data_IF_820741989968
#
_entry.id   IF_820741989968
#
_cell.length_a   1.000
_cell.length_b   1.000
_cell.length_c   1.000
_cell.angle_alpha   90.00
_cell.angle_beta   90.00
_cell.angle_gamma   90.00
#
_symmetry.space_group_name_H-M   'P 1'
#
loop_
_entity.id
_entity.type
_entity.pdbx_description
1 polymer ?
#
# COMPACT_ATOMS: atom_id res chain seq x y z
N UNK A 1 -39.32 25.43 -29.25
CA UNK A 1 -39.41 26.24 -29.37
C UNK A 1 -40.44 26.94 -29.01
N UNK A 2 -40.90 27.67 -27.88
CA UNK A 2 -42.10 28.13 -27.11
C UNK A 2 -42.48 28.09 -25.93
N UNK A 3 -41.53 28.98 -25.12
CA UNK A 3 -41.69 29.58 -24.08
C UNK A 3 -41.62 30.74 -23.54
N UNK A 4 -41.20 31.70 -24.88
CA UNK A 4 -40.81 33.15 -24.90
C UNK A 4 -42.18 33.42 -25.06
N UNK A 5 -42.24 34.53 -23.56
CA UNK A 5 -43.63 35.63 -23.70
C UNK A 5 -44.83 35.26 -22.21
N UNK A 6 -44.78 34.12 -21.53
CA UNK A 6 -45.50 33.85 -20.51
C UNK A 6 -44.40 34.08 -18.96
N UNK A 7 -44.89 35.41 -18.64
CA UNK A 7 -43.97 35.85 -17.15
C UNK A 7 -44.53 34.84 -16.15
N UNK A 8 -43.84 34.00 -15.85
CA UNK A 8 -43.84 32.81 -14.82
C UNK A 8 -44.13 33.12 -13.81
N UNK A 9 -45.46 33.24 -12.69
CA UNK A 9 -45.23 33.53 -11.67
C UNK A 9 -44.36 33.86 -10.51
N UNK A 10 -43.99 35.29 -9.93
CA UNK A 10 -43.31 35.58 -9.20
C UNK A 10 -43.01 34.73 -7.91
N UNK A 11 -44.21 34.11 -7.75
CA UNK A 11 -43.87 33.56 -6.36
C UNK A 11 -43.86 31.55 -6.27
N UNK A 12 -43.29 31.33 -7.50
CA UNK A 12 -42.28 29.72 -7.47
C UNK A 12 -41.06 29.91 -7.24
N UNK A 13 -40.25 29.02 -6.20
CA UNK A 13 -38.57 29.13 -6.66
C UNK A 13 -38.76 27.90 -7.36
N UNK A 14 -37.96 28.29 -9.03
CA UNK A 14 -37.43 27.14 -9.67
C UNK A 14 -36.09 26.60 -9.48
N UNK A 15 -35.71 25.36 -9.32
CA UNK A 15 -34.59 24.53 -9.28
C UNK A 15 -33.01 25.58 -9.83
N UNK A 16 -32.48 25.62 -8.75
CA UNK A 16 -30.95 26.90 -9.03
C UNK A 16 -31.38 28.25 -8.63
N UNK A 17 -32.55 28.26 -8.52
CA UNK A 17 -32.75 29.64 -7.72
C UNK A 17 -32.75 29.68 -6.10
N UNK A 18 -31.99 30.88 -5.56
CA UNK A 18 -31.99 30.73 -3.90
C UNK A 18 -33.53 31.07 -3.35
N UNK A 19 -33.50 30.15 -2.30
CA UNK A 19 -35.27 30.24 -2.16
C UNK A 19 -35.17 31.69 -1.01
N UNK A 20 -36.47 31.68 -1.28
CA UNK A 20 -36.88 33.46 -0.16
C UNK A 20 -36.40 33.23 1.39
N UNK A 21 -35.27 33.48 1.82
CA UNK A 21 -34.51 33.98 3.19
C UNK A 21 -35.73 34.00 4.21
N UNK A 22 -36.90 34.68 4.29
CA UNK A 22 -38.10 34.96 5.26
C UNK A 22 -38.80 33.34 5.00
N UNK A 23 -38.90 33.20 3.90
CA UNK A 23 -39.43 31.22 4.32
C UNK A 23 -38.60 30.37 4.76
N UNK A 24 -37.13 30.64 4.72
CA UNK A 24 -36.25 29.48 5.06
C UNK A 24 -35.87 29.76 6.43
N UNK A 25 -36.16 31.43 7.21
CA UNK A 25 -35.76 31.55 8.39
C UNK A 25 -37.27 30.95 9.07
N UNK A 26 -38.29 31.11 8.57
CA UNK A 26 -39.62 30.90 9.10
C UNK A 26 -39.78 29.03 9.15
N UNK A 27 -38.95 28.58 8.34
CA UNK A 27 -38.96 26.93 8.13
C UNK A 27 -37.87 26.71 9.52
N UNK A 28 -36.71 27.30 9.86
CA UNK A 28 -35.64 26.72 10.40
C UNK A 28 -36.72 27.03 11.59
N UNK A 29 -37.14 28.15 11.97
CA UNK A 29 -37.51 28.46 13.75
C UNK A 29 -38.57 27.61 13.84
N UNK A 30 -39.83 26.99 12.81
CA UNK A 30 -41.04 25.96 13.44
C UNK A 30 -40.95 24.79 12.35
N UNK A 31 -39.19 24.62 12.52
CA UNK A 31 -39.03 22.60 11.63
C UNK A 31 -39.21 22.15 13.38
N UNK A 32 -40.23 20.78 13.16
CA UNK A 32 -39.52 19.74 14.32
C UNK A 32 -37.91 19.62 14.39
N UNK A 33 -37.40 20.44 15.53
CA UNK A 33 -36.26 19.49 15.70
C UNK A 33 -35.90 18.37 15.42
N UNK A 34 -34.70 17.63 15.83
CA UNK A 34 -34.16 16.09 15.24
C UNK A 34 -35.08 15.51 16.66
N UNK A 35 -34.74 16.23 18.16
CA UNK A 35 -35.07 15.68 19.53
C UNK A 35 -36.94 15.33 18.66
N UNK A 36 -37.38 16.54 18.63
CA UNK A 36 -38.93 16.44 18.46
C UNK A 36 -39.19 15.34 17.54
N UNK A 37 -38.94 14.92 16.18
CA UNK A 37 -39.07 13.87 15.57
C UNK A 37 -38.55 12.81 15.84
N UNK A 38 -37.61 12.43 16.62
CA UNK A 38 -36.79 11.39 17.68
C UNK A 38 -38.16 11.34 19.01
N UNK A 39 -38.64 11.71 19.45
CA UNK A 39 -39.87 11.83 20.17
C UNK A 39 -41.13 11.25 19.85
N UNK A 40 -41.39 11.54 18.46
CA UNK A 40 -42.60 11.47 17.80
C UNK A 40 -42.79 9.69 17.25
N UNK A 41 -41.99 9.67 16.74
CA UNK A 41 -41.52 7.63 17.04
C UNK A 41 -41.65 7.13 17.32
N UNK A 42 -42.32 5.78 17.72
CA UNK A 42 -42.54 5.06 18.12
C UNK A 42 -41.26 3.88 18.67
N UNK A 43 -41.16 3.86 19.93
CA UNK A 43 -40.12 2.93 20.36
C UNK A 43 -39.74 1.88 19.25
N UNK A 44 -40.48 1.27 18.61
CA UNK A 44 -40.24 -0.01 17.81
C UNK A 44 -39.73 0.55 16.31
N UNK A 45 -39.60 2.23 16.08
CA UNK A 45 -38.95 2.31 14.62
C UNK A 45 -37.10 2.19 15.42
N UNK A 46 -36.94 2.04 16.69
CA UNK A 46 -35.85 2.20 16.74
C UNK A 46 -35.23 1.04 17.23
N UNK A 47 -34.52 0.51 16.18
CA UNK A 47 -33.53 -1.00 15.82
C UNK A 47 -32.99 -1.09 17.85
N UNK A 48 -32.98 -1.79 18.31
CA UNK A 48 -32.30 -2.01 19.94
C UNK A 48 -30.86 -1.88 19.40
N UNK A 49 -29.99 -1.02 19.71
CA UNK A 49 -28.46 -0.92 19.77
C UNK A 49 -28.56 -2.26 20.58
N UNK A 50 -27.27 -2.82 20.80
CA UNK A 50 -26.82 -4.44 21.44
C UNK A 50 -26.08 -3.65 22.57
N UNK A 51 -26.89 -3.39 24.12
CA UNK A 51 -26.42 -3.14 25.11
C UNK A 51 -24.84 -4.07 25.20
N UNK A 52 -24.03 -2.72 24.50
CA UNK A 52 -22.47 -3.09 25.36
C UNK A 52 -22.71 -2.98 26.51
N UNK A 53 -21.66 -4.30 26.79
CA UNK A 53 -21.26 -4.66 27.76
C UNK A 53 -20.29 -3.58 28.72
N UNK A 54 -20.41 -3.80 30.11
CA UNK A 54 -19.72 -3.08 30.87
C UNK A 54 -17.65 -2.95 30.97
N UNK A 55 -18.01 -3.82 29.95
CA UNK A 55 -16.49 -4.36 29.60
C UNK A 55 -15.74 -3.68 28.44
N UNK A 56 -16.89 -3.56 27.60
CA UNK A 56 -16.60 -2.53 25.77
C UNK A 56 -16.81 -1.48 26.62
N UNK A 57 -17.78 -0.81 26.93
CA UNK A 57 -17.71 0.80 27.29
C UNK A 57 -15.87 1.07 28.65
N UNK A 58 -15.79 0.08 29.19
CA UNK A 58 -14.37 0.25 30.04
C UNK A 58 -13.11 0.27 29.00
N UNK A 59 -12.77 -1.02 27.66
CA UNK A 59 -12.24 -1.15 26.84
C UNK A 59 -12.36 0.54 25.69
N UNK A 60 -13.06 0.78 25.86
CA UNK A 60 -13.87 2.18 24.84
C UNK A 60 -13.21 3.90 25.43
N UNK A 61 -13.09 3.32 26.51
CA UNK A 61 -12.32 4.71 27.58
C UNK A 61 -11.31 4.78 27.66
N UNK A 62 -10.72 3.02 28.12
CA UNK A 62 -9.19 3.42 27.62
C UNK A 62 -8.50 3.28 26.19
N UNK A 63 -9.24 2.98 25.35
CA UNK A 63 -8.87 3.25 24.03
C UNK A 63 -9.06 4.92 23.53
N UNK A 64 -9.92 5.79 23.89
CA UNK A 64 -10.25 6.76 24.12
C UNK A 64 -9.08 7.89 24.94
N UNK A 65 -8.72 7.21 26.06
CA UNK A 65 -7.49 8.13 26.68
C UNK A 65 -6.26 7.95 26.03
N UNK A 66 -5.51 6.65 25.56
CA UNK A 66 -4.97 6.17 24.66
C UNK A 66 -4.24 7.06 23.78
N UNK A 67 -5.38 7.52 22.69
CA UNK A 67 -5.50 8.85 21.91
C UNK A 67 -5.43 9.59 22.05
N UNK A 68 -5.96 9.97 23.22
CA UNK A 68 -5.38 11.89 23.88
C UNK A 68 -4.03 11.50 24.18
N UNK A 69 -3.45 10.69 24.55
CA UNK A 69 -2.01 10.50 25.03
C UNK A 69 -0.85 9.95 24.01
N UNK A 70 -1.49 9.78 23.54
CA UNK A 70 -0.81 9.80 21.74
C UNK A 70 -0.89 10.86 21.16
N UNK A 71 -2.15 11.92 20.77
CA UNK A 71 -2.02 13.03 20.56
C UNK A 71 -1.19 14.08 21.36
N UNK A 72 -1.18 14.25 22.59
CA UNK A 72 -0.30 15.19 23.20
C UNK A 72 1.41 14.42 23.01
N UNK A 73 1.84 13.46 22.91
CA UNK A 73 3.18 13.51 22.76
C UNK A 73 3.44 13.53 21.70
N UNK A 74 2.84 13.30 20.15
CA UNK A 74 3.06 14.35 18.72
C UNK A 74 3.32 15.59 18.96
N UNK A 75 2.19 16.33 19.74
CA UNK A 75 2.49 17.67 19.68
C UNK A 75 3.51 18.48 20.63
N UNK A 76 4.39 17.41 21.27
CA UNK A 76 5.16 17.49 22.22
C UNK A 76 6.37 17.64 21.43
N UNK A 77 6.47 16.85 20.62
CA UNK A 77 7.72 16.55 19.10
C UNK A 77 7.30 17.82 18.84
N UNK A 78 6.55 18.05 18.01
CA UNK A 78 6.26 18.98 17.24
C UNK A 78 6.74 20.34 17.86
N UNK A 79 6.19 21.00 19.20
CA UNK A 79 6.98 21.64 19.86
C UNK A 79 8.23 21.89 20.25
N UNK A 80 8.76 20.44 19.99
CA UNK A 80 10.25 20.15 20.18
C UNK A 80 10.72 20.92 18.87
N UNK A 81 10.93 20.72 17.88
CA UNK A 81 10.83 20.79 16.11
C UNK A 81 11.15 21.98 16.31
N UNK A 82 10.13 22.62 16.44
CA UNK A 82 10.07 24.45 16.37
C UNK A 82 11.14 24.72 17.36
N UNK A 83 11.07 24.85 18.46
CA UNK A 83 12.33 25.35 19.70
C UNK A 83 13.53 24.72 18.72
N UNK A 84 13.83 23.67 18.09
CA UNK A 84 15.36 23.27 17.19
C UNK A 84 15.37 24.27 15.93
N UNK A 85 14.50 24.88 15.23
CA UNK A 85 14.38 25.45 14.39
C UNK A 85 14.64 27.04 14.70
N UNK A 86 13.71 27.56 15.66
CA UNK A 86 14.14 28.37 16.11
C UNK A 86 15.77 28.95 17.03
N UNK A 87 16.12 27.70 17.34
CA UNK A 87 17.70 28.18 17.74
C UNK A 87 18.77 28.03 16.96
N UNK A 88 18.44 27.10 15.47
CA UNK A 88 19.17 27.15 14.60
C UNK A 88 19.18 28.58 13.90
N UNK A 89 17.71 28.98 13.51
CA UNK A 89 17.84 30.58 12.46
C UNK A 89 18.41 31.43 13.49
N UNK A 90 18.06 31.93 14.78
CA UNK A 90 19.31 32.43 15.64
C UNK A 90 20.62 32.49 15.61
N UNK A 91 21.17 31.45 15.23
CA UNK A 91 22.77 30.98 15.62
C UNK A 91 22.87 31.48 14.04
N UNK A 92 21.99 31.44 13.00
CA UNK A 92 22.30 31.70 11.86
C UNK A 92 22.64 32.99 11.61
N UNK A 93 21.69 33.88 12.48
CA UNK A 93 21.39 35.43 12.23
C UNK A 93 22.65 35.96 12.84
N UNK A 94 23.21 35.47 13.48
CA UNK A 94 24.14 35.48 15.14
C UNK A 94 25.83 35.24 14.40
N UNK A 95 25.63 34.51 13.37
CA UNK A 95 26.85 33.96 12.20
C UNK A 95 27.70 35.46 11.31
N UNK A 96 25.85 35.68 10.82
CA UNK A 96 25.74 36.56 9.34
C UNK A 96 26.15 37.94 9.92
N UNK A 97 25.74 38.30 11.57
CA UNK A 97 26.09 39.47 12.00
C UNK A 97 27.38 39.66 12.37
N UNK A 98 28.16 39.01 13.04
CA UNK A 98 29.80 38.56 13.06
C UNK A 98 30.39 38.99 11.54
N UNK A 99 29.56 38.45 10.30
CA UNK A 99 30.57 38.37 8.90
C UNK A 99 30.50 39.89 8.78
N UNK A 100 28.50 40.43 9.28
CA UNK A 100 29.36 41.64 8.16
C UNK A 100 30.29 42.66 9.12
N UNK A 101 29.92 42.53 10.46
CA UNK A 101 31.21 43.45 11.22
C UNK A 101 32.23 43.14 11.30
N UNK A 102 33.02 42.04 10.91
CA UNK A 102 34.38 41.40 10.14
C UNK A 102 34.54 42.55 8.96
N UNK A 103 33.59 42.44 7.86
CA UNK A 103 33.94 43.50 6.44
C UNK A 103 33.98 44.63 6.75
N UNK A 104 33.25 44.92 7.83
CA UNK A 104 33.36 46.70 7.98
C UNK A 104 34.55 46.99 9.15
N UNK A 105 35.45 46.36 9.89
CA UNK A 105 36.65 46.33 10.38
C UNK A 105 37.78 46.06 9.32
N UNK A 106 37.33 45.84 7.82
CA UNK A 106 38.77 45.90 7.34
C UNK A 106 38.93 47.61 6.50
N UNK A 107 39.69 48.12 6.96
CA UNK A 107 40.05 49.13 6.00
C UNK A 107 40.63 49.17 4.85
N UNK A 108 40.34 49.54 3.60
CA UNK A 108 40.80 49.39 2.26
C UNK A 108 42.13 49.43 2.26
N UNK A 109 43.11 48.18 2.20
CA UNK A 109 44.32 48.43 1.32
C UNK A 109 45.08 48.14 0.16
N UNK A 110 44.74 48.61 -0.71
CA UNK A 110 45.48 48.92 -2.18
C UNK A 110 46.85 48.05 -2.05
N UNK A 111 47.07 46.94 -2.81
CA UNK A 111 48.51 47.16 -3.31
C UNK A 111 48.38 45.89 -4.29
N UNK A 112 48.50 46.16 -5.67
CA UNK A 112 49.59 45.43 -6.45
C UNK A 112 49.78 43.55 -6.21
N UNK A 113 49.81 42.55 -6.27
CA UNK A 113 50.47 41.67 -6.71
C UNK A 113 49.98 41.01 -8.11
N UNK A 114 50.43 40.59 -8.70
CA UNK A 114 50.32 40.11 -9.72
C UNK A 114 50.28 38.66 -9.92
N UNK A 115 48.69 38.30 -10.99
CA UNK A 115 48.42 36.89 -11.23
C UNK A 115 49.05 35.99 -11.66
N UNK A 116 49.55 35.25 -11.22
CA UNK A 116 50.40 33.55 -11.87
C UNK A 116 48.61 32.57 -11.64
N UNK A 117 48.54 32.36 -13.47
CA UNK A 117 47.70 31.62 -13.59
C UNK A 117 47.68 29.85 -13.06
N UNK A 118 46.49 29.60 -12.70
CA UNK A 118 46.52 28.22 -12.35
C UNK A 118 46.48 27.14 -13.69
N UNK A 119 47.96 26.63 -13.82
CA UNK A 119 47.43 25.36 -14.55
C UNK A 119 47.36 24.10 -13.93
N UNK A 120 46.18 23.47 -13.97
CA UNK A 120 45.99 22.31 -13.21
C UNK A 120 43.88 22.18 -13.89
N UNK A 121 43.98 22.25 -15.54
CA UNK A 121 42.48 21.62 -15.75
C UNK A 121 43.07 20.26 -16.63
N UNK A 122 44.28 20.40 -17.19
CA UNK A 122 44.49 19.29 -18.33
C UNK A 122 45.10 17.75 -17.67
N UNK A 123 44.84 17.41 -16.44
CA UNK A 123 45.18 16.23 -16.04
C UNK A 123 43.81 15.33 -15.42
N UNK A 124 42.49 15.75 -15.70
CA UNK A 124 41.33 14.92 -15.53
C UNK A 124 40.46 14.63 -16.66
N UNK A 125 40.73 15.03 -18.14
CA UNK A 125 40.11 14.80 -19.25
C UNK A 125 40.83 13.52 -19.79
N UNK A 126 42.51 13.24 -19.22
CA UNK A 126 43.15 11.91 -19.80
C UNK A 126 43.07 10.89 -18.90
N UNK A 127 42.20 10.69 -17.99
CA UNK A 127 42.00 10.10 -17.10
C UNK A 127 40.37 8.77 -17.44
N UNK A 128 39.56 9.77 -18.00
CA UNK A 128 38.28 8.73 -19.05
C UNK A 128 38.58 8.20 -20.34
N UNK A 129 39.29 8.15 -20.76
CA UNK A 129 39.78 7.64 -22.17
C UNK A 129 40.70 6.70 -22.17
N UNK A 130 40.54 5.26 -21.38
CA UNK A 130 41.09 4.32 -21.57
C UNK A 130 40.24 2.98 -20.73
N UNK A 131 38.83 3.31 -21.42
CA UNK A 131 37.95 2.16 -21.59
C UNK A 131 38.57 1.22 -22.29
N UNK A 132 38.88 -0.17 -21.67
CA UNK A 132 38.41 -1.23 -22.17
C UNK A 132 38.42 -1.69 -23.65
N UNK A 133 39.43 -1.75 -24.08
CA UNK A 133 39.35 -2.40 -25.24
C UNK A 133 38.89 -4.08 -25.19
N UNK A 134 37.73 -4.09 -24.91
CA UNK A 134 36.27 -5.04 -25.82
C UNK A 134 36.87 -6.19 -26.42
N UNK A 135 37.80 -6.98 -26.17
CA UNK A 135 37.99 -8.58 -26.89
C UNK A 135 36.23 -8.93 -26.76
N UNK A 136 35.69 -8.73 -28.18
CA UNK A 136 34.80 -9.75 -28.33
C UNK A 136 34.64 -10.83 -27.58
N UNK A 137 33.99 -11.27 -26.64
CA UNK A 137 33.79 -12.57 -25.98
C UNK A 137 32.59 -12.82 -27.12
N UNK A 138 33.24 -14.29 -28.02
CA UNK A 138 32.18 -15.12 -28.88
C UNK A 138 31.13 -15.83 -27.99
N UNK A 139 29.97 -15.55 -27.90
CA UNK A 139 28.64 -16.22 -27.04
C UNK A 139 28.30 -17.03 -27.95
N UNK A 140 28.67 -17.47 -29.19
CA UNK A 140 28.19 -18.77 -30.37
C UNK A 140 28.97 -19.82 -29.57
N UNK A 141 30.53 -19.78 -28.84
CA UNK A 141 31.27 -20.70 -28.50
C UNK A 141 30.81 -21.26 -27.20
N UNK A 142 30.14 -20.53 -26.21
CA UNK A 142 29.82 -20.53 -25.38
C UNK A 142 28.22 -21.87 -25.20
N UNK A 143 27.60 -20.62 -26.14
CA UNK A 143 26.36 -21.81 -26.12
C UNK A 143 25.90 -23.20 -27.06
N UNK A 144 27.25 -23.50 -27.96
CA UNK A 144 27.94 -24.58 -28.74
C UNK A 144 28.44 -25.56 -27.05
N UNK A 145 29.01 -25.09 -26.07
CA UNK A 145 29.45 -26.14 -24.71
C UNK A 145 28.81 -26.67 -24.18
N UNK A 146 27.53 -25.67 -23.94
CA UNK A 146 26.05 -25.96 -23.19
C UNK A 146 25.47 -26.88 -24.06
N UNK A 147 25.04 -26.46 -25.03
CA UNK A 147 24.38 -27.34 -26.39
C UNK A 147 25.03 -29.26 -26.30
N UNK A 148 26.15 -29.20 -26.03
CA UNK A 148 26.73 -30.51 -26.21
C UNK A 148 26.39 -30.78 -24.48
N UNK A 149 26.64 -30.41 -23.69
CA UNK A 149 26.48 -31.13 -22.14
C UNK A 149 24.78 -31.53 -21.66
N UNK A 150 23.97 -31.12 -22.81
CA UNK A 150 22.89 -31.84 -22.99
C UNK A 150 22.32 -32.51 -23.93
N UNK A 151 22.46 -33.67 -24.13
CA UNK A 151 21.95 -34.76 -25.08
C UNK A 151 22.52 -36.65 -24.20
N UNK A 152 21.54 -37.04 -24.23
CA UNK A 152 21.18 -38.15 -23.03
C UNK A 152 21.48 -38.59 -22.96
N UNK A 153 21.32 -39.28 -21.77
CA UNK A 153 21.68 -40.58 -21.19
C UNK A 153 20.45 -41.67 -21.13
N UNK A 154 20.26 -42.80 -21.70
CA UNK A 154 19.72 -43.76 -22.05
C UNK A 154 19.08 -44.14 -20.86
N UNK A 155 17.36 -44.82 -21.03
CA UNK A 155 16.42 -45.44 -21.01
C UNK A 155 16.90 -46.22 -19.88
N UNK A 156 15.96 -47.34 -18.93
CA UNK A 156 15.71 -48.70 -19.02
C UNK A 156 14.18 -48.52 -18.69
N UNK A 157 12.94 -48.75 -19.74
CA UNK A 157 11.63 -49.81 -19.70
C UNK A 157 10.72 -49.93 -18.65
N UNK A 158 9.67 -50.27 -19.04
CA UNK A 158 8.11 -49.79 -18.93
C UNK A 158 7.34 -49.58 -18.19
N UNK A 159 6.73 -49.19 -17.01
CA UNK A 159 5.44 -49.45 -17.24
C UNK A 159 4.19 -48.25 -16.61
N UNK A 160 2.97 -48.67 -16.20
CA UNK A 160 2.15 -47.72 -17.66
C UNK A 160 1.17 -46.28 -16.93
N UNK A 161 1.35 -45.91 -17.98
CA UNK A 161 0.63 -45.01 -18.38
C UNK A 161 -0.86 -44.89 -17.66
N UNK A 162 -1.39 -44.53 -16.06
CA UNK A 162 -2.98 -43.73 -15.85
C UNK A 162 -3.29 -42.41 -16.79
N UNK A 163 -3.77 -42.97 -17.75
CA UNK A 163 -4.84 -42.24 -18.10
C UNK A 163 -5.58 -41.57 -17.33
N UNK A 164 -4.97 -40.57 -16.03
CA UNK A 164 -5.61 -39.52 -15.36
C UNK A 164 -6.16 -38.35 -15.69
N UNK A 165 -7.58 -38.43 -16.10
CA UNK A 165 -8.44 -37.77 -16.92
C UNK A 165 -8.10 -36.14 -16.08
N UNK A 166 -7.71 -35.06 -16.70
CA UNK A 166 -7.70 -33.96 -15.82
C UNK A 166 -9.16 -33.66 -16.38
N UNK A 167 -9.97 -33.96 -15.33
CA UNK A 167 -10.81 -33.59 -14.84
C UNK A 167 -11.30 -32.49 -14.78
N UNK A 168 -11.61 -31.28 -15.67
CA UNK A 168 -11.90 -30.01 -15.11
C UNK A 168 -12.51 -30.36 -13.52
N UNK A 169 -11.88 -29.41 -12.62
CA UNK A 169 -12.19 -29.49 -11.40
C UNK A 169 -13.44 -28.91 -11.48
N UNK A 170 -14.95 -29.33 -11.20
CA UNK A 170 -16.02 -28.68 -10.57
C UNK A 170 -15.48 -27.64 -9.83
N UNK A 171 -16.11 -26.65 -9.71
CA UNK A 171 -16.10 -25.61 -9.31
C UNK A 171 -16.40 -25.89 -7.64
N UNK A 172 -15.25 -26.37 -6.98
CA UNK A 172 -16.28 -27.03 -5.48
C UNK A 172 -16.21 -25.37 -4.66
N UNK A 173 -17.49 -25.73 -4.25
CA UNK A 173 -17.54 -24.08 -3.35
C UNK A 173 -16.32 -23.83 -2.55
N UNK A 174 -15.44 -22.91 -3.10
CA UNK A 174 -13.96 -22.31 -2.22
C UNK A 174 -14.28 -22.49 -0.61
N UNK A 175 -15.67 -22.43 -0.46
CA UNK A 175 -15.99 -22.77 1.16
C UNK A 175 -15.63 -23.76 1.53
N UNK A 176 -16.02 -25.00 1.06
CA UNK A 176 -15.51 -25.95 1.61
C UNK A 176 -14.29 -26.42 1.58
N UNK A 177 -13.94 -26.16 0.20
CA UNK A 177 -12.07 -26.48 0.45
C UNK A 177 -11.61 -25.21 1.08
N UNK A 178 -11.88 -24.49 1.98
CA UNK A 178 -11.35 -23.88 2.72
C UNK A 178 -11.82 -24.30 3.92
N UNK A 179 -12.90 -24.87 4.09
CA UNK A 179 -12.96 -25.87 5.46
C UNK A 179 -12.35 -26.87 5.20
N UNK A 180 -12.29 -27.96 4.74
CA UNK A 180 -11.57 -29.38 4.29
C UNK A 180 -9.87 -28.77 4.33
N UNK A 181 -9.47 -27.95 4.31
CA UNK A 181 -8.25 -27.35 4.03
C UNK A 181 -7.58 -26.91 5.92
N UNK A 182 -8.94 -26.46 6.52
CA UNK A 182 -8.78 -25.80 7.68
C UNK A 182 -9.10 -26.99 8.74
N UNK A 183 -9.33 -28.11 8.70
CA UNK A 183 -9.73 -29.25 9.51
C UNK A 183 -8.69 -29.88 10.32
N UNK A 184 -7.19 -29.72 10.30
CA UNK A 184 -6.34 -30.03 10.79
C UNK A 184 -5.57 -28.85 11.60
N UNK A 185 -5.91 -27.63 11.14
CA UNK A 185 -4.82 -26.22 12.27
C UNK A 185 -5.40 -25.71 13.24
N UNK A 186 -4.57 -24.71 13.92
CA UNK A 186 -5.03 -24.42 15.31
C UNK A 186 -5.76 -23.41 15.50
N UNK A 187 -7.17 -22.94 15.39
CA UNK A 187 -7.66 -21.93 15.84
C UNK A 187 -8.75 -21.64 14.70
N UNK A 188 -8.85 -22.31 13.33
CA UNK A 188 -9.51 -21.80 12.45
C UNK A 188 -10.73 -20.64 12.53
N UNK A 189 -10.39 -19.63 11.37
CA UNK A 189 -11.47 -18.57 11.75
C UNK A 189 -12.92 -19.38 11.39
N UNK A 190 -13.61 -18.56 12.00
CA UNK A 190 -15.18 -19.04 12.17
C UNK A 190 -15.48 -19.26 10.62
N UNK A 191 -16.55 -20.35 10.01
CA UNK A 191 -17.86 -19.98 8.96
C UNK A 191 -18.03 -18.70 9.16
N UNK A 192 -18.38 -17.69 9.71
CA UNK A 192 -18.88 -16.21 9.35
C UNK A 192 -18.28 -15.27 9.43
N UNK A 193 -16.88 -15.54 9.81
CA UNK A 193 -15.89 -14.89 9.38
C UNK A 193 -15.25 -14.97 8.08
N UNK A 194 -15.07 -15.99 7.59
CA UNK A 194 -14.93 -16.65 6.25
C UNK A 194 -16.25 -15.67 5.01
N UNK A 195 -17.21 -15.67 5.46
CA UNK A 195 -18.46 -15.26 5.21
C UNK A 195 -18.27 -14.04 5.31
N UNK A 196 -18.12 -12.84 6.22
CA UNK A 196 -17.86 -11.75 6.25
C UNK A 196 -16.80 -11.22 5.66
N UNK A 197 -15.80 -12.01 5.59
CA UNK A 197 -14.64 -11.61 4.09
C UNK A 197 -15.35 -11.57 2.91
N UNK A 198 -15.71 -12.83 2.48
CA UNK A 198 -16.52 -12.92 0.65
C UNK A 198 -17.59 -11.76 0.88
N UNK A 199 -18.49 -11.67 1.65
CA UNK A 199 -19.00 -9.89 1.68
C UNK A 199 -18.26 -9.02 1.45
N UNK A 200 -17.18 -8.91 1.84
CA UNK A 200 -16.14 -7.10 1.66
C UNK A 200 -15.65 -7.55 0.53
N UNK A 201 -14.75 -8.35 -0.26
CA UNK A 201 -13.75 -8.84 -1.06
C UNK A 201 -14.91 -9.39 -2.00
N UNK A 202 -15.79 -10.00 -2.26
CA UNK A 202 -16.58 -11.02 -3.13
C UNK A 202 -16.03 -12.22 -3.27
N UNK A 203 -16.91 -13.16 -4.09
CA UNK A 203 -17.60 -14.09 -3.98
C UNK A 203 -15.83 -14.99 -4.32
N UNK A 204 -15.69 -14.40 -5.45
CA UNK A 204 -14.33 -15.30 -5.88
C UNK A 204 -12.72 -14.49 -4.79
N UNK A 205 -12.78 -13.39 -4.55
CA UNK A 205 -12.11 -12.77 -3.41
C UNK A 205 -10.55 -12.88 -2.76
N UNK A 206 -11.34 -14.69 -2.48
CA UNK A 206 -10.47 -15.04 -1.38
C UNK A 206 -10.41 -16.45 -1.71
N UNK A 207 -8.89 -16.68 -1.07
CA UNK A 207 -7.93 -17.78 -1.87
C UNK A 207 -7.42 -18.49 -0.72
N UNK A 208 -6.82 -19.56 -0.39
CA UNK A 208 -6.56 -20.66 0.34
C UNK A 208 -5.22 -21.34 -0.42
N UNK A 209 -4.13 -21.38 0.50
CA UNK A 209 -2.65 -22.02 -0.29
C UNK A 209 -2.13 -22.53 1.07
N UNK A 210 -2.08 -23.81 1.01
CA UNK A 210 -1.48 -24.32 2.01
C UNK A 210 0.26 -24.72 1.69
N UNK A 211 0.88 -24.45 2.45
CA UNK A 211 2.45 -25.02 1.75
C UNK A 211 2.69 -26.40 2.39
N UNK A 212 3.72 -27.05 2.35
CA UNK A 212 4.27 -28.09 2.97
C UNK A 212 4.51 -27.81 4.58
N UNK A 213 3.88 -29.27 5.25
CA UNK A 213 4.48 -29.04 6.36
C UNK A 213 3.07 -28.22 7.67
N UNK A 214 2.10 -28.48 7.49
CA UNK A 214 0.89 -27.36 8.21
C UNK A 214 0.88 -26.24 8.14
N UNK A 215 0.95 -25.11 6.87
CA UNK A 215 1.22 -23.73 7.01
C UNK A 215 0.53 -23.54 5.84
N UNK A 216 -1.11 -23.32 6.72
CA UNK A 216 -1.74 -22.58 5.71
C UNK A 216 -1.90 -21.61 5.88
N UNK A 217 -2.67 -20.56 4.99
CA UNK A 217 -2.45 -19.14 4.41
C UNK A 217 -4.17 -19.03 3.46
N UNK A 218 -4.91 -17.58 4.25
CA UNK A 218 -5.57 -17.30 3.51
C UNK A 218 -6.06 -15.70 3.16
N UNK A 219 -5.88 -15.46 2.54
CA UNK A 219 -5.68 -14.45 1.00
C UNK A 219 -6.32 -13.68 0.43
N UNK A 220 -6.72 -12.56 0.27
CA UNK A 220 -7.27 -11.96 -1.17
C UNK A 220 -6.71 -11.19 -2.08
N UNK A 221 -7.57 -11.11 -3.09
CA UNK A 221 -6.70 -10.98 -4.24
C UNK A 221 -6.43 -8.87 -3.68
N UNK A 222 -5.39 -8.44 -4.42
CA UNK A 222 -5.26 -7.01 -4.26
C UNK A 222 -6.06 -6.49 -5.35
N UNK A 223 -6.51 -5.13 -4.92
CA UNK A 223 -7.26 -4.43 -5.56
C UNK A 223 -6.30 -3.09 -6.28
N UNK A 224 -6.23 -2.62 -7.57
CA UNK A 224 -6.06 -1.53 -8.33
C UNK A 224 -5.98 -0.20 -6.51
N UNK A 225 -6.67 0.03 -6.46
CA UNK A 225 -6.81 1.08 -4.89
C UNK A 225 -5.61 0.95 -4.10
N UNK A 226 -5.45 -0.32 -3.57
CA UNK A 226 -4.76 -0.65 -2.44
C UNK A 226 -3.19 -1.14 -3.23
N UNK A 227 -3.12 -1.24 -4.18
CA UNK A 227 -1.63 -1.49 -5.00
C UNK A 227 -1.32 0.08 -5.35
N UNK A 228 -1.88 0.45 -5.56
CA UNK A 228 -1.43 2.28 -5.64
C UNK A 228 -1.15 3.09 -4.10
N UNK A 229 -1.90 2.67 -2.78
CA UNK A 229 -1.50 3.32 -1.99
C UNK A 229 -0.35 2.54 -1.83
N UNK A 230 0.04 1.21 -1.54
CA UNK A 230 1.13 0.17 -1.22
C UNK A 230 1.91 1.43 -2.23
N UNK A 231 2.19 1.04 -3.57
CA UNK A 231 2.91 2.06 -4.30
C UNK A 231 3.99 2.92 -3.78
N UNK A 232 2.37 3.67 -3.12
CA UNK A 232 2.71 5.76 -2.35
C UNK A 232 3.61 5.77 -1.17
N UNK A 233 3.48 4.41 -0.18
CA UNK A 233 3.99 4.71 0.59
C UNK A 233 5.75 4.43 0.17
N UNK A 234 5.94 2.74 -0.46
CA UNK A 234 6.83 2.61 -0.97
C UNK A 234 8.19 3.94 -1.81
N UNK A 235 7.02 4.68 -2.83
CA UNK A 235 8.12 5.86 -3.43
C UNK A 235 8.14 6.74 -2.42
N UNK A 236 7.60 6.94 -1.40
CA UNK A 236 7.78 7.39 0.03
C UNK A 236 9.49 7.50 0.64
N UNK A 237 9.63 5.73 0.55
CA UNK A 237 10.91 5.44 1.14
C UNK A 237 11.84 5.15 -0.01
N UNK A 238 11.26 5.23 -0.92
CA UNK A 238 12.42 5.25 -1.92
C UNK A 238 13.89 6.17 -2.23
N UNK A 239 13.63 7.12 -1.63
CA UNK A 239 14.42 8.36 -1.13
C UNK A 239 15.46 8.21 -0.24
N UNK A 240 15.60 6.74 0.25
CA UNK A 240 16.43 6.44 1.44
C UNK A 240 17.14 5.22 1.11
N UNK A 241 17.11 4.12 0.20
CA UNK A 241 17.09 2.81 0.70
C UNK A 241 17.35 2.48 -1.02
N UNK A 242 18.46 1.28 -0.76
CA UNK A 242 19.03 0.57 -1.83
C UNK A 242 17.72 0.12 -3.11
N UNK A 243 17.84 -0.01 -4.17
CA UNK A 243 16.92 -0.22 -5.05
C UNK A 243 16.30 -2.10 -4.64
N UNK A 244 17.15 -2.78 -4.15
CA UNK A 244 16.87 -4.47 -4.09
C UNK A 244 16.34 -4.20 -2.70
N UNK A 245 16.20 -3.58 -1.73
CA UNK A 245 15.87 -3.46 -0.01
C UNK A 245 14.41 -2.92 -0.63
N UNK A 246 14.00 -1.98 -1.62
CA UNK A 246 12.72 -1.32 -1.97
C UNK A 246 11.78 -2.46 -2.62
N UNK A 247 12.73 -3.73 -3.78
CA UNK A 247 11.58 -5.00 -3.51
C UNK A 247 11.25 -5.70 -2.67
N UNK A 248 12.14 -5.90 -1.27
CA UNK A 248 11.93 -7.18 -0.66
C UNK A 248 10.41 -6.35 0.22
N UNK A 249 10.95 -4.98 0.57
CA UNK A 249 9.98 -4.31 1.40
C UNK A 249 8.49 -3.87 0.78
N UNK A 250 8.28 -4.29 -0.45
CA UNK A 250 7.56 -4.39 -1.19
C UNK A 250 6.66 -5.39 -0.84
N UNK A 251 7.41 -6.77 -1.06
CA UNK A 251 6.47 -7.93 -1.23
C UNK A 251 6.46 -8.17 0.05
N UNK A 252 6.79 -7.49 1.35
CA UNK A 252 6.49 -7.61 2.88
C UNK A 252 5.12 -7.46 3.11
N UNK A 253 5.09 -5.89 2.75
CA UNK A 253 3.88 -5.07 2.87
C UNK A 253 2.95 -5.87 1.83
N UNK A 254 3.03 -5.94 0.83
CA UNK A 254 1.95 -6.56 0.11
C UNK A 254 1.13 -8.01 0.74
N UNK A 255 2.24 -8.84 1.72
CA UNK A 255 1.68 -10.41 2.00
C UNK A 255 1.20 -9.60 3.40
N UNK A 256 1.43 -8.49 4.33
CA UNK A 256 1.32 -8.16 5.58
C UNK A 256 -0.42 -7.72 4.83
N UNK A 257 -0.52 -7.14 3.70
CA UNK A 257 -1.66 -5.82 3.72
C UNK A 257 -2.87 -7.28 3.27
N UNK A 258 -2.55 -8.26 2.48
CA UNK A 258 -3.55 -9.04 1.97
C UNK A 258 -3.93 -10.23 2.31
N UNK A 259 -3.01 -10.88 3.42
CA UNK A 259 -2.90 -12.17 3.99
C UNK A 259 -4.02 -11.50 5.41
N UNK A 260 -5.39 -12.73 5.42
CA UNK A 260 -6.13 -12.60 6.34
C UNK A 260 -6.15 -13.56 7.42
N UNK A 261 -5.17 -14.08 7.46
CA UNK A 261 -5.22 -15.49 8.41
C UNK A 261 -3.55 -16.43 7.61
N UNK A 262 -2.99 -16.57 8.97
CA UNK A 262 -2.86 -16.32 10.62
C UNK A 262 -3.10 -14.63 10.17
N UNK A 263 -3.07 -13.84 11.71
CA UNK A 263 -2.76 -12.37 11.55
C UNK A 263 -1.40 -12.40 11.90
N UNK A 264 -0.51 -12.06 10.41
CA UNK A 264 0.78 -11.84 10.26
C UNK A 264 1.17 -10.94 11.16
N UNK A 265 2.32 -10.63 11.59
CA UNK A 265 2.59 -9.13 12.17
C UNK A 265 4.60 -9.01 11.79
N UNK A 266 5.31 -8.12 11.73
CA UNK A 266 6.43 -7.74 11.08
C UNK A 266 7.30 -8.81 11.86
N UNK A 267 7.16 -9.13 12.80
CA UNK A 267 8.32 -10.13 13.64
C UNK A 267 7.65 -11.34 12.90
N UNK A 268 6.76 -11.99 12.03
CA UNK A 268 6.63 -13.03 10.95
C UNK A 268 7.69 -13.00 10.15
N UNK A 269 8.04 -12.23 9.83
CA UNK A 269 8.79 -12.29 8.51
C UNK A 269 10.37 -12.46 8.95
N UNK A 270 10.42 -12.27 10.34
CA UNK A 270 11.89 -12.99 10.55
C UNK A 270 12.13 -14.59 10.99
N UNK A 271 10.74 -15.14 11.35
CA UNK A 271 10.67 -16.03 11.77
C UNK A 271 10.13 -16.94 10.37
N UNK A 272 9.29 -16.99 9.42
CA UNK A 272 9.03 -17.01 8.38
C UNK A 272 10.18 -18.11 7.48
N UNK A 273 9.44 -19.03 6.87
CA UNK A 273 10.65 -20.09 5.65
C UNK A 273 10.57 -18.82 4.79
N UNK A 274 12.35 -18.87 4.65
CA UNK A 274 12.24 -17.73 3.36
C UNK A 274 11.76 -17.60 2.03
N UNK A 275 11.16 -19.30 1.71
CA UNK A 275 10.28 -19.46 0.17
C UNK A 275 9.19 -19.04 0.38
N UNK A 276 8.58 -18.67 1.73
CA UNK A 276 6.83 -18.31 1.79
C UNK A 276 6.57 -17.28 1.74
N UNK A 277 7.54 -16.52 1.78
CA UNK A 277 6.76 -15.06 1.45
C UNK A 277 6.95 -14.54 0.15
N UNK A 278 7.91 -15.17 -0.62
CA UNK A 278 7.98 -14.47 -2.06
C UNK A 278 6.93 -15.62 -2.76
N UNK A 279 6.51 -16.83 -2.50
CA UNK A 279 5.40 -17.52 -2.96
C UNK A 279 4.21 -16.84 -2.76
N UNK A 280 3.81 -16.53 -1.28
CA UNK A 280 2.44 -15.63 -1.06
C UNK A 280 2.49 -14.84 -2.28
N UNK A 281 3.36 -13.62 -2.45
CA UNK A 281 3.80 -12.37 -3.10
C UNK A 281 3.08 -12.82 -4.46
N UNK A 282 3.67 -13.89 -5.11
CA UNK A 282 3.83 -14.03 -6.58
C UNK A 282 2.31 -14.86 -6.99
N UNK A 283 1.70 -15.99 -5.65
CA UNK A 283 0.42 -16.30 -5.72
C UNK A 283 -0.67 -15.16 -5.93
N UNK A 284 -0.57 -13.66 -4.63
CA UNK A 284 -1.71 -13.07 -3.97
C UNK A 284 -1.62 -12.33 -5.93
N UNK A 285 -0.39 -12.10 -6.57
CA UNK A 285 -0.23 -10.97 -7.52
C UNK A 285 -0.83 -11.82 -8.82
N UNK A 286 -0.88 -13.29 -9.27
CA UNK A 286 -1.55 -13.59 -9.70
C UNK A 286 -2.79 -14.21 -10.13
N UNK A 287 -3.31 -13.64 -8.62
CA UNK A 287 -4.95 -13.92 -8.07
C UNK A 287 -5.70 -13.04 -8.88
N UNK A 288 -4.49 -11.57 -8.96
CA UNK A 288 -4.91 -10.02 -8.90
C UNK A 288 -4.76 -9.94 -10.17
N UNK A 289 -5.02 -11.03 -10.70
CA UNK A 289 -4.32 -10.42 -12.39
C UNK A 289 -3.37 -9.41 -12.80
N UNK A 290 -1.89 -10.11 -11.88
CA UNK A 290 -0.72 -9.49 -12.35
C UNK A 290 0.19 -10.45 -13.06
N UNK A 291 -0.55 -11.02 -14.45
CA UNK A 291 -0.02 -12.04 -15.39
C UNK A 291 0.80 -11.47 -16.21
N UNK A 292 1.72 -12.13 -16.44
CA UNK A 292 2.67 -12.39 -17.77
C UNK A 292 1.84 -12.21 -18.78
N UNK A 293 2.29 -11.77 -19.99
CA UNK A 293 1.57 -11.96 -21.32
C UNK A 293 1.54 -13.36 -21.92
N UNK A 294 2.30 -14.17 -21.81
CA UNK A 294 2.51 -15.91 -21.37
C UNK A 294 1.15 -16.60 -20.41
N UNK A 295 1.16 -16.11 -19.14
CA UNK A 295 0.62 -16.36 -18.11
C UNK A 295 -0.92 -16.09 -18.54
N UNK A 296 -1.32 -14.56 -19.02
CA UNK A 296 -2.90 -14.29 -19.80
C UNK A 296 -3.11 -15.37 -20.67
N UNK A 297 -2.00 -15.55 -22.18
CA UNK A 297 -2.27 -16.43 -23.09
C UNK A 297 -2.60 -18.11 -22.90
N UNK A 298 -2.47 -18.32 -21.87
CA UNK A 298 -2.21 -19.98 -21.26
C UNK A 298 -3.93 -19.42 -20.74
N UNK A 299 -4.68 -18.87 -20.13
CA UNK A 299 -5.75 -18.59 -19.59
C UNK A 299 -6.67 -18.26 -20.55
N UNK A 300 -6.43 -17.57 -21.64
CA UNK A 300 -7.49 -17.36 -22.63
C UNK A 300 -7.75 -18.71 -23.33
N UNK A 301 -6.53 -19.77 -23.49
CA UNK A 301 -6.74 -20.47 -24.59
C UNK A 301 -7.87 -21.64 -23.84
N UNK A 302 -8.22 -21.60 -22.74
CA UNK A 302 -8.92 -22.72 -21.89
C UNK A 302 -10.38 -21.86 -21.94
N UNK A 303 -10.83 -20.99 -22.68
CA UNK A 303 -12.32 -20.72 -22.88
C UNK A 303 -12.76 -21.54 -24.40
#
# INVERSE_FOLDING_TARGET
MGFEGKQLNPNVVMFGEPVNEKALRALEGKSPTADQIIRSLPPTAFIPAPTLSEREVKEMEVASKKEQDQKAVVSAIEQRKERIKKKKELALKKRQARQVQKNIAKPEQINNIPVKEPILVQKIIDAHTKDEELAPMNLEEELKALESEVKPKKTPAPIPVPEADVEAQPQTDLKSQILELLEGEDNPPSSEKIESWKATYGKNGIHVMAFGGGDVYIYHHLTRGEWKKIKEVMNRMKDSENADEVEEKLKEKVVLYCVLWPSIDEHWLDYCKAGILDSLYQMILLNSGFLTPQQAMLLTTQL
#
